data_IF_956921138422
#
_entry.id   IF_956921138422
#
_cell.length_a   1.000
_cell.length_b   1.000
_cell.length_c   1.000
_cell.angle_alpha   90.00
_cell.angle_beta   90.00
_cell.angle_gamma   90.00
#
_symmetry.space_group_name_H-M   'P 1'
#
loop_
_entity.id
_entity.type
_entity.pdbx_description
1 polymer ?
#
# COMPACT_ATOMS: atom_id res chain seq x y z
N UNK A 1 -51.23 3.25 26.42
CA UNK A 1 -50.34 4.03 26.33
C UNK A 1 -51.79 4.90 25.28
N UNK A 2 -51.82 6.39 25.45
CA UNK A 2 -52.56 7.27 24.50
C UNK A 2 -52.22 7.28 22.85
N UNK A 3 -53.11 7.29 22.44
CA UNK A 3 -52.70 7.35 20.78
C UNK A 3 -52.38 8.46 20.17
N UNK A 4 -51.73 9.41 20.77
CA UNK A 4 -51.09 10.71 20.22
C UNK A 4 -49.80 10.23 21.11
N UNK A 5 -49.58 9.88 22.08
CA UNK A 5 -48.60 9.57 22.80
C UNK A 5 -47.91 8.34 21.75
N UNK A 6 -48.33 7.26 21.10
CA UNK A 6 -47.60 6.58 20.32
C UNK A 6 -47.22 7.15 19.04
N UNK A 7 -48.29 8.35 18.40
CA UNK A 7 -47.54 8.77 17.23
C UNK A 7 -46.29 9.77 17.10
N UNK A 8 -46.01 10.49 18.41
CA UNK A 8 -45.07 11.30 19.01
C UNK A 8 -43.72 10.14 19.10
N UNK A 9 -43.84 8.94 19.96
CA UNK A 9 -43.07 8.14 20.03
C UNK A 9 -42.13 7.41 18.49
N UNK A 10 -43.27 7.37 17.65
CA UNK A 10 -42.97 7.05 16.24
C UNK A 10 -42.20 7.94 15.31
N UNK A 11 -42.87 9.26 15.63
CA UNK A 11 -41.71 10.52 14.84
C UNK A 11 -40.59 10.75 15.38
N UNK A 12 -40.54 10.71 16.55
CA UNK A 12 -39.61 10.57 17.38
C UNK A 12 -38.55 9.65 16.91
N UNK A 13 -38.63 8.39 16.57
CA UNK A 13 -37.84 7.23 16.29
C UNK A 13 -37.20 7.39 14.56
N UNK A 14 -38.22 8.23 13.73
CA UNK A 14 -38.32 8.49 12.21
C UNK A 14 -36.87 9.81 12.64
N UNK A 15 -37.27 10.79 13.80
CA UNK A 15 -35.85 11.68 13.76
C UNK A 15 -34.92 11.07 13.52
N UNK A 16 -34.76 10.34 14.84
CA UNK A 16 -33.48 9.81 15.01
C UNK A 16 -32.92 8.58 13.77
N UNK A 17 -33.61 7.96 13.13
CA UNK A 17 -33.24 7.11 12.23
C UNK A 17 -32.52 7.59 11.09
N UNK A 18 -33.39 8.96 11.07
CA UNK A 18 -32.90 10.06 9.83
C UNK A 18 -31.48 10.26 10.16
N UNK A 19 -30.99 10.80 11.45
CA UNK A 19 -29.91 11.48 11.49
C UNK A 19 -28.97 10.45 11.24
N UNK A 20 -29.21 9.08 11.54
CA UNK A 20 -28.07 7.91 11.66
C UNK A 20 -27.73 7.53 9.98
N UNK A 21 -28.62 8.16 9.29
CA UNK A 21 -28.72 7.36 7.78
C UNK A 21 -27.14 7.66 7.27
N UNK A 22 -26.50 7.19 6.50
CA UNK A 22 -25.24 7.07 5.75
C UNK A 22 -25.04 7.60 4.17
N UNK A 23 -26.69 7.73 4.01
CA UNK A 23 -26.88 7.63 2.50
C UNK A 23 -28.13 8.75 2.59
N UNK A 24 -27.83 9.54 0.80
CA UNK A 24 -28.97 10.68 0.69
C UNK A 24 -29.20 11.83 2.18
N UNK A 25 -28.16 12.00 3.00
CA UNK A 25 -28.07 12.59 4.26
C UNK A 25 -28.96 13.46 4.20
N UNK A 26 -29.05 15.15 3.12
CA UNK A 26 -29.83 15.95 3.17
C UNK A 26 -31.34 15.57 3.10
N UNK A 27 -32.16 14.65 1.95
CA UNK A 27 -32.94 14.10 2.46
C UNK A 27 -33.81 13.19 3.60
N UNK A 28 -32.97 12.75 4.10
CA UNK A 28 -33.17 12.30 5.21
C UNK A 28 -33.19 13.30 6.16
N UNK A 29 -32.10 14.23 6.36
CA UNK A 29 -32.47 15.25 7.30
C UNK A 29 -33.71 16.00 7.11
N UNK A 30 -33.99 16.22 6.15
CA UNK A 30 -35.25 17.19 5.54
C UNK A 30 -36.47 16.36 6.05
N UNK A 31 -36.54 15.08 5.74
CA UNK A 31 -37.83 14.66 6.33
C UNK A 31 -38.06 14.65 8.37
N UNK A 32 -36.75 14.29 8.43
CA UNK A 32 -36.79 14.13 10.05
C UNK A 32 -37.22 15.61 10.96
N UNK A 33 -36.27 16.47 10.54
CA UNK A 33 -36.98 18.35 10.56
C UNK A 33 -38.94 18.19 10.40
N UNK A 34 -38.78 17.94 9.08
CA UNK A 34 -40.62 18.22 8.64
C UNK A 34 -41.26 17.04 9.92
N UNK A 35 -41.06 16.22 10.02
CA UNK A 35 -41.57 15.11 10.94
C UNK A 35 -41.26 15.59 12.44
N UNK A 36 -40.25 16.42 12.91
CA UNK A 36 -40.24 16.92 14.24
C UNK A 36 -40.89 18.47 14.35
N UNK A 37 -41.07 19.02 13.37
CA UNK A 37 -41.89 20.44 13.37
C UNK A 37 -43.70 20.09 13.65
N UNK A 38 -43.84 18.77 12.94
CA UNK A 38 -45.65 18.42 13.00
C UNK A 38 -45.48 17.70 14.08
N UNK A 39 -44.58 17.46 15.01
CA UNK A 39 -44.72 16.73 16.11
C UNK A 39 -44.86 18.31 17.03
N UNK A 40 -44.22 18.83 17.03
CA UNK A 40 -44.32 19.61 18.23
C UNK A 40 -45.82 20.17 18.69
N UNK A 41 -47.04 20.42 17.88
CA UNK A 41 -48.71 20.52 18.15
C UNK A 41 -49.07 19.19 18.43
N UNK A 42 -48.72 18.44 17.94
CA UNK A 42 -49.13 16.89 19.27
C UNK A 42 -48.30 16.88 20.19
N UNK A 43 -47.71 17.53 20.79
CA UNK A 43 -46.90 17.51 22.12
C UNK A 43 -47.47 18.13 23.18
N UNK A 44 -47.87 19.31 22.14
CA UNK A 44 -48.30 21.07 23.33
C UNK A 44 -49.98 20.09 23.34
N UNK A 45 -51.00 19.48 22.68
CA UNK A 45 -51.78 18.78 22.74
C UNK A 45 -51.92 17.95 23.26
N UNK A 46 -51.28 16.72 24.10
CA UNK A 46 -50.92 15.76 25.16
C UNK A 46 -50.82 16.28 26.12
N UNK A 47 -49.89 17.30 26.23
CA UNK A 47 -49.25 18.06 27.39
C UNK A 47 -50.82 18.95 27.95
N UNK A 48 -51.49 19.40 27.24
CA UNK A 48 -52.86 19.81 27.78
C UNK A 48 -53.67 19.30 28.45
N UNK A 49 -53.61 17.72 28.65
CA UNK A 49 -54.28 16.80 29.09
C UNK A 49 -55.37 15.80 28.57
N UNK A 50 -55.55 16.48 27.14
CA UNK A 50 -56.94 15.97 26.72
C UNK A 50 -56.67 14.77 26.38
N UNK A 51 -58.24 13.88 26.87
CA UNK A 51 -58.26 12.51 26.87
C UNK A 51 -59.42 12.01 25.84
N UNK A 52 -60.20 13.48 25.12
CA UNK A 52 -61.12 13.18 24.31
C UNK A 52 -61.16 13.81 23.23
N UNK A 53 -60.40 13.71 22.27
CA UNK A 53 -60.18 13.97 20.79
C UNK A 53 -61.66 14.00 20.26
N UNK A 54 -61.87 14.72 19.33
CA UNK A 54 -63.39 14.22 18.15
C UNK A 54 -62.76 12.96 17.57
N UNK A 55 -63.89 12.29 17.39
CA UNK A 55 -63.68 11.42 15.84
C UNK A 55 -63.26 11.67 14.75
N UNK A 56 -63.08 13.04 14.22
CA UNK A 56 -62.61 13.42 13.05
C UNK A 56 -61.35 13.66 13.08
N UNK A 57 -60.73 14.06 14.30
CA UNK A 57 -58.99 14.44 14.61
C UNK A 57 -58.70 13.10 15.29
N UNK A 58 -59.66 12.34 15.83
CA UNK A 58 -58.77 10.62 15.87
C UNK A 58 -58.50 10.27 14.30
N UNK A 59 -59.42 9.97 13.17
CA UNK A 59 -59.17 9.65 12.34
C UNK A 59 -58.05 10.35 11.21
N UNK A 60 -57.91 11.65 11.29
CA UNK A 60 -56.86 12.33 11.00
C UNK A 60 -55.24 11.88 11.70
N UNK A 61 -55.67 12.03 12.75
CA UNK A 61 -54.30 11.20 13.72
C UNK A 61 -53.89 9.56 12.94
N UNK A 62 -55.24 8.72 12.72
CA UNK A 62 -54.69 7.48 12.35
C UNK A 62 -54.18 7.56 11.10
N UNK A 63 -54.80 8.32 10.31
CA UNK A 63 -53.94 8.63 9.10
C UNK A 63 -52.56 9.22 8.94
N UNK A 64 -52.44 9.88 9.57
CA UNK A 64 -50.77 10.64 10.38
C UNK A 64 -49.62 9.47 10.36
N UNK A 65 -50.41 8.59 11.47
CA UNK A 65 -49.58 7.71 11.98
C UNK A 65 -49.21 6.55 10.90
N UNK A 66 -50.32 6.34 10.05
CA UNK A 66 -50.05 5.37 8.99
C UNK A 66 -48.69 6.06 7.83
N UNK A 67 -48.65 7.40 7.84
CA UNK A 67 -47.91 8.41 6.82
C UNK A 67 -46.55 7.95 7.17
N UNK A 68 -46.50 8.39 8.82
CA UNK A 68 -45.36 7.86 9.53
C UNK A 68 -44.49 6.71 9.52
N UNK A 69 -45.14 5.58 10.03
CA UNK A 69 -45.29 3.93 9.30
C UNK A 69 -44.42 3.93 8.52
N UNK A 70 -45.28 4.50 6.95
CA UNK A 70 -44.69 4.10 5.37
C UNK A 70 -43.29 4.79 5.35
N UNK A 71 -43.20 6.24 6.14
CA UNK A 71 -41.56 6.62 6.20
C UNK A 71 -40.70 6.09 7.07
N UNK A 72 -40.89 5.54 8.28
CA UNK A 72 -40.20 4.46 8.42
C UNK A 72 -39.56 3.83 7.92
N UNK A 73 -41.03 2.71 6.96
CA UNK A 73 -40.41 1.24 6.31
C UNK A 73 -39.82 1.97 4.99
N UNK A 74 -40.00 3.27 4.74
CA UNK A 74 -38.52 3.52 3.33
C UNK A 74 -37.44 3.80 4.19
N UNK A 75 -37.22 4.47 5.40
CA UNK A 75 -36.05 4.97 5.76
C UNK A 75 -35.32 3.53 6.22
N UNK A 76 -35.89 2.29 6.68
CA UNK A 76 -35.31 0.92 6.72
C UNK A 76 -34.93 0.57 5.62
N UNK A 77 -36.03 0.89 4.72
CA UNK A 77 -35.52 0.05 3.34
C UNK A 77 -33.61 0.65 2.31
N UNK A 78 -34.11 1.49 2.28
CA UNK A 78 -33.36 2.47 1.99
C UNK A 78 -31.82 2.61 3.03
N UNK A 79 -31.73 2.12 4.17
CA UNK A 79 -30.90 1.91 5.04
C UNK A 79 -29.38 1.35 4.62
N UNK A 80 -29.81 0.40 3.77
CA UNK A 80 -29.22 -0.75 2.51
C UNK A 80 -28.55 -0.15 1.50
N UNK A 81 -26.71 -0.17 1.56
CA UNK A 81 -26.12 0.55 0.20
C UNK A 81 -26.91 -0.31 -1.08
N UNK A 82 -27.36 -1.26 -0.81
CA UNK A 82 -27.82 -2.33 -2.31
C UNK A 82 -28.98 -1.63 -2.86
N UNK A 83 -29.61 -0.97 -1.67
CA UNK A 83 -31.11 -0.60 -2.56
C UNK A 83 -31.03 0.88 -2.88
N UNK A 84 -30.22 1.50 -2.23
CA UNK A 84 -29.85 2.95 -2.67
C UNK A 84 -29.20 3.21 -3.99
N UNK A 85 -28.55 1.90 -4.29
CA UNK A 85 -27.21 2.52 -5.61
C UNK A 85 -28.80 1.60 -6.79
N UNK A 86 -29.49 0.80 -5.98
CA UNK A 86 -30.45 0.77 -6.83
C UNK A 86 -31.74 1.47 -7.77
N UNK A 87 -32.15 2.44 -6.41
CA UNK A 87 -32.59 4.06 -6.75
C UNK A 87 -32.25 4.65 -7.36
N UNK A 88 -30.86 5.00 -7.23
CA UNK A 88 -30.25 5.99 -7.85
C UNK A 88 -29.77 5.54 -9.55
N UNK A 89 -29.70 4.48 -10.00
CA UNK A 89 -29.84 4.40 -11.00
C UNK A 89 -30.92 4.33 -11.87
N UNK A 90 -32.15 3.89 -11.10
CA UNK A 90 -33.40 4.12 -11.64
C UNK A 90 -34.19 5.28 -12.64
N UNK A 91 -33.29 6.61 -12.76
CA UNK A 91 -33.24 7.47 -13.98
C UNK A 91 -34.59 8.75 -13.47
N UNK A 92 -35.07 8.27 -12.71
CA UNK A 92 -36.18 9.52 -12.21
C UNK A 92 -36.29 10.17 -11.32
N UNK A 93 -36.73 11.32 -11.34
CA UNK A 93 -36.64 12.54 -10.23
C UNK A 93 -35.28 12.21 -8.48
N UNK A 94 -35.30 10.66 -8.21
CA UNK A 94 -34.30 10.60 -7.08
C UNK A 94 -34.65 11.40 -5.83
N UNK A 95 -36.15 11.96 -5.79
CA UNK A 95 -36.73 11.71 -4.25
C UNK A 95 -37.14 10.92 -3.52
N UNK A 96 -36.38 10.87 -2.56
CA UNK A 96 -36.21 9.20 -2.09
C UNK A 96 -37.64 8.72 -1.33
N UNK A 97 -38.32 10.51 -1.00
CA UNK A 97 -39.63 10.54 0.30
C UNK A 97 -40.50 10.87 -1.03
N UNK A 98 -40.54 11.07 -2.23
CA UNK A 98 -42.09 11.72 -2.65
C UNK A 98 -42.84 11.64 -2.28
N UNK A 99 -43.54 10.26 -2.26
CA UNK A 99 -44.93 10.31 -1.89
C UNK A 99 -44.98 10.08 -0.74
N UNK A 100 -44.01 10.04 0.41
CA UNK A 100 -44.39 9.67 1.75
C UNK A 100 -44.36 11.73 2.17
N UNK A 101 -43.58 12.83 1.07
CA UNK A 101 -43.56 13.89 1.86
C UNK A 101 -44.96 14.60 1.05
N UNK A 102 -45.80 14.01 0.30
CA UNK A 102 -46.61 14.75 -0.23
C UNK A 102 -47.63 14.20 0.58
N UNK A 103 -47.90 12.71 1.12
CA UNK A 103 -48.81 12.30 1.71
C UNK A 103 -48.92 13.36 3.56
N UNK A 104 -47.79 13.28 3.78
CA UNK A 104 -47.31 13.86 5.00
C UNK A 104 -48.01 15.46 5.08
N UNK A 105 -47.70 16.00 4.02
CA UNK A 105 -48.39 17.33 3.76
C UNK A 105 -50.02 17.08 3.94
N UNK A 106 -50.32 16.67 2.93
CA UNK A 106 -51.99 16.54 2.80
C UNK A 106 -52.62 16.20 3.90
N UNK A 107 -51.92 15.11 4.50
CA UNK A 107 -52.69 14.57 6.20
C UNK A 107 -52.48 15.85 7.29
N UNK A 108 -51.20 16.30 7.05
CA UNK A 108 -51.55 17.62 8.09
C UNK A 108 -51.85 19.02 8.10
N UNK A 109 -52.46 19.11 6.66
CA UNK A 109 -52.72 20.18 6.18
C UNK A 109 -54.78 19.58 6.70
N UNK A 110 -55.17 18.96 6.03
CA UNK A 110 -56.23 18.15 6.95
C UNK A 110 -56.33 18.30 8.64
N UNK A 111 -55.14 18.12 9.29
CA UNK A 111 -55.05 18.01 10.96
C UNK A 111 -55.18 19.33 11.68
N UNK A 112 -54.24 20.20 11.18
CA UNK A 112 -54.35 21.66 10.83
C UNK A 112 -55.34 22.12 10.94
N UNK A 113 -56.45 22.01 9.72
CA UNK A 113 -57.45 22.60 9.51
C UNK A 113 -58.42 22.28 10.99
N UNK A 114 -58.49 20.77 11.11
CA UNK A 114 -59.32 20.09 12.24
C UNK A 114 -59.03 20.96 13.72
N UNK A 115 -57.86 20.92 14.00
CA UNK A 115 -57.40 21.26 15.65
C UNK A 115 -57.32 23.02 15.55
N UNK A 116 -57.54 23.77 14.22
CA UNK A 116 -57.83 24.67 14.21
C UNK A 116 -59.77 25.41 14.62
N UNK A 117 -59.90 24.39 13.87
CA UNK A 117 -61.50 24.39 13.91
C UNK A 117 -62.52 24.23 15.48
N UNK A 118 -61.91 23.06 16.04
CA UNK A 118 -61.84 22.75 17.62
C UNK A 118 -61.41 24.00 18.61
N UNK A 119 -60.37 24.84 18.26
CA UNK A 119 -60.73 25.31 18.93
C UNK A 119 -59.07 25.78 19.51
N UNK A 120 -58.64 23.99 19.33
CA UNK A 120 -57.47 23.50 20.22
C UNK A 120 -55.83 24.22 20.34
N UNK A 121 -55.82 24.44 18.86
CA UNK A 121 -54.56 25.13 18.84
C UNK A 121 -55.02 26.65 17.85
N UNK A 122 -54.05 27.86 18.43
CA UNK A 122 -54.04 28.93 17.44
C UNK A 122 -52.50 28.51 16.85
N UNK A 123 -52.44 27.64 15.46
CA UNK A 123 -51.53 27.06 14.56
C UNK A 123 -51.48 27.63 13.70
N UNK A 124 -50.26 28.58 14.07
CA UNK A 124 -49.41 29.63 12.88
C UNK A 124 -49.84 29.29 11.34
N UNK A 125 -49.89 29.64 10.78
CA UNK A 125 -50.10 29.12 9.20
C UNK A 125 -48.39 28.53 8.94
N UNK A 126 -48.00 27.28 9.11
CA UNK A 126 -47.54 26.54 8.24
C UNK A 126 -48.01 26.04 7.14
N UNK A 127 -47.71 26.98 6.43
CA UNK A 127 -48.15 26.99 5.11
C UNK A 127 -47.12 25.93 4.01
N UNK A 128 -47.47 24.68 4.02
CA UNK A 128 -46.17 24.32 3.46
C UNK A 128 -45.92 23.46 2.05
N UNK A 129 -47.36 24.36 1.00
CA UNK A 129 -47.61 23.98 -0.41
C UNK A 129 -46.98 24.22 -1.42
N UNK A 130 -45.62 25.01 -1.50
CA UNK A 130 -45.27 25.54 -2.40
C UNK A 130 -43.33 25.13 -2.21
N UNK A 131 -43.09 25.36 -1.34
CA UNK A 131 -41.90 25.02 -0.57
C UNK A 131 -40.99 23.72 -0.31
N UNK A 132 -42.10 22.82 -0.38
CA UNK A 132 -41.41 21.24 0.36
C UNK A 132 -40.67 20.70 -0.94
N UNK A 133 -41.53 20.70 -2.47
CA UNK A 133 -41.06 20.01 -3.70
C UNK A 133 -39.48 20.82 -3.61
N UNK A 134 -39.43 22.04 -3.65
CA UNK A 134 -38.43 22.12 -4.77
C UNK A 134 -37.47 21.89 -3.98
N UNK A 135 -37.59 22.59 -2.19
CA UNK A 135 -36.20 22.09 -1.53
C UNK A 135 -36.23 20.37 -1.34
N UNK A 136 -37.04 19.25 -1.32
CA UNK A 136 -36.83 17.77 -2.05
C UNK A 136 -35.94 17.90 -3.55
N UNK A 137 -36.25 18.59 -4.42
CA UNK A 137 -35.93 18.06 -5.64
C UNK A 137 -33.97 19.17 -5.63
N UNK A 138 -33.97 20.36 -4.55
CA UNK A 138 -32.56 19.98 -4.59
C UNK A 138 -31.66 19.39 -3.55
N UNK A 139 -32.21 18.97 -2.44
CA UNK A 139 -31.81 17.54 -1.72
C UNK A 139 -31.40 16.66 -2.41
N UNK A 140 -32.57 15.85 -3.65
CA UNK A 140 -32.06 15.00 -4.31
C UNK A 140 -30.99 14.98 -5.03
N UNK A 141 -30.63 16.27 -5.81
CA UNK A 141 -29.29 16.36 -6.48
C UNK A 141 -27.86 17.22 -6.07
N UNK A 142 -28.17 17.38 -4.34
CA UNK A 142 -27.18 17.78 -3.43
C UNK A 142 -26.56 15.83 -3.33
N UNK A 143 -27.34 15.45 -2.58
CA UNK A 143 -26.83 13.81 -2.57
C UNK A 143 -26.83 12.86 -3.56
N UNK A 144 -27.40 13.30 -4.48
CA UNK A 144 -26.80 12.98 -6.20
C UNK A 144 -25.19 12.93 -6.61
N UNK A 145 -24.96 14.17 -6.67
CA UNK A 145 -23.30 14.98 -6.84
C UNK A 145 -22.88 14.10 -5.83
N UNK A 146 -22.51 13.97 -3.88
CA UNK A 146 -21.89 13.53 -3.33
C UNK A 146 -21.79 12.35 -3.70
N UNK A 147 -22.55 11.22 -3.64
CA UNK A 147 -22.67 9.79 -4.60
C UNK A 147 -22.18 9.49 -5.93
N UNK A 148 -22.18 10.23 -6.34
CA UNK A 148 -21.11 10.68 -7.97
C UNK A 148 -19.82 10.54 -7.61
N UNK A 149 -19.42 11.91 -6.76
CA UNK A 149 -17.95 12.34 -6.38
C UNK A 149 -17.78 11.10 -5.44
N UNK A 150 -18.20 10.56 -4.67
CA UNK A 150 -17.69 8.83 -4.06
C UNK A 150 -17.24 7.78 -4.81
N UNK A 151 -17.73 7.83 -5.89
CA UNK A 151 -18.26 6.77 -7.11
C UNK A 151 -16.48 6.97 -8.11
N UNK A 152 -16.87 8.43 -8.54
CA UNK A 152 -15.25 8.43 -9.09
C UNK A 152 -13.97 8.18 -8.72
N UNK A 153 -13.84 9.05 -7.36
CA UNK A 153 -12.93 8.43 -6.71
C UNK A 153 -12.55 7.23 -6.23
N UNK A 154 -13.31 6.42 -6.37
CA UNK A 154 -13.18 4.83 -5.89
C UNK A 154 -12.96 4.45 -7.41
N UNK A 155 -13.35 4.57 -8.74
CA UNK A 155 -12.88 4.58 -10.01
C UNK A 155 -11.20 4.96 -10.08
N UNK A 156 -10.88 6.02 -9.74
CA UNK A 156 -9.52 6.44 -9.67
C UNK A 156 -8.74 5.48 -8.76
N UNK A 157 -8.71 4.96 -7.40
CA UNK A 157 -8.27 4.37 -6.67
C UNK A 157 -7.83 2.59 -7.60
N UNK A 158 -9.06 2.15 -7.67
CA UNK A 158 -8.94 1.33 -8.70
C UNK A 158 -8.33 1.29 -9.73
N UNK A 159 -8.12 2.20 -10.55
CA UNK A 159 -7.42 1.87 -11.30
C UNK A 159 -5.45 2.48 -11.51
N UNK A 160 -5.16 2.68 -10.06
CA UNK A 160 -4.13 3.83 -9.57
C UNK A 160 -3.40 1.95 -8.91
N UNK A 161 -4.21 0.93 -8.02
CA UNK A 161 -4.20 -0.56 -7.76
C UNK A 161 -4.21 -0.93 -8.97
N UNK A 162 -4.76 -1.32 -9.92
CA UNK A 162 -4.58 -2.48 -11.06
C UNK A 162 -3.11 -2.02 -11.72
N UNK A 163 -2.78 -0.73 -11.81
CA UNK A 163 -1.33 -0.56 -12.25
C UNK A 163 -0.09 -0.94 -11.35
N UNK A 164 -0.39 -0.84 -10.30
CA UNK A 164 0.19 -1.02 -9.42
C UNK A 164 0.75 -2.30 -9.41
N UNK A 165 -0.43 -3.48 -9.11
CA UNK A 165 -0.19 -4.86 -9.54
C UNK A 165 0.31 -5.18 -11.02
N UNK A 166 0.03 -4.28 -11.87
CA UNK A 166 0.70 -4.73 -13.42
C UNK A 166 2.30 -4.65 -12.93
N UNK A 167 2.43 -3.62 -12.64
CA UNK A 167 4.02 -2.80 -12.54
C UNK A 167 4.70 -4.42 -11.79
N UNK A 168 4.15 -4.80 -10.73
CA UNK A 168 4.75 -5.79 -9.31
C UNK A 168 4.92 -6.82 -10.24
N UNK A 169 3.80 -7.46 -10.46
CA UNK A 169 4.10 -8.77 -11.47
C UNK A 169 5.24 -8.53 -12.83
N UNK A 170 5.13 -7.54 -13.62
CA UNK A 170 6.06 -7.43 -14.55
C UNK A 170 7.88 -7.00 -13.65
N UNK A 171 7.59 -7.09 -12.68
CA UNK A 171 8.96 -6.83 -12.12
C UNK A 171 9.41 -7.92 -11.71
N UNK A 172 8.45 -8.68 -10.57
CA UNK A 172 8.39 -10.36 -10.54
C UNK A 172 9.30 -11.18 -11.65
N UNK A 173 8.16 -10.78 -12.87
CA UNK A 173 8.54 -11.86 -14.11
C UNK A 173 10.15 -11.25 -14.44
N UNK A 174 10.77 -10.43 -14.28
CA UNK A 174 12.08 -9.98 -14.90
C UNK A 174 13.17 -10.54 -14.07
N UNK A 175 12.75 -10.06 -12.31
CA UNK A 175 13.54 -11.07 -11.28
C UNK A 175 13.69 -12.53 -11.88
N UNK A 176 12.86 -13.18 -12.24
CA UNK A 176 12.55 -14.52 -12.47
C UNK A 176 13.53 -14.48 -13.26
N UNK A 177 13.33 -13.96 -14.45
CA UNK A 177 14.31 -13.90 -15.97
C UNK A 177 15.92 -14.29 -15.75
N UNK A 178 16.56 -12.81 -14.85
CA UNK A 178 17.59 -13.00 -13.79
C UNK A 178 18.15 -13.81 -13.67
N UNK A 179 17.24 -14.27 -12.65
CA UNK A 179 17.61 -15.62 -11.42
C UNK A 179 17.74 -16.43 -12.65
N UNK A 180 16.69 -16.99 -13.69
CA UNK A 180 17.21 -18.08 -14.36
C UNK A 180 18.40 -18.55 -15.56
N UNK A 181 18.96 -17.26 -16.09
CA UNK A 181 20.36 -17.41 -16.69
C UNK A 181 21.26 -17.18 -16.00
N UNK A 182 21.33 -16.60 -14.30
CA UNK A 182 22.47 -16.68 -13.61
C UNK A 182 22.64 -18.58 -13.03
N UNK A 183 21.15 -19.22 -13.16
CA UNK A 183 21.19 -21.16 -12.36
C UNK A 183 22.10 -21.79 -13.34
N UNK A 184 22.68 -21.44 -15.09
CA UNK A 184 23.05 -22.12 -16.08
C UNK A 184 24.55 -21.98 -16.34
N UNK A 185 25.02 -21.03 -16.15
CA UNK A 185 25.99 -21.15 -16.52
C UNK A 185 27.13 -21.66 -15.68
N UNK A 186 27.88 -23.32 -16.27
CA UNK A 186 28.71 -24.09 -15.27
C UNK A 186 30.11 -22.77 -15.75
N UNK A 187 30.86 -22.90 -14.40
CA UNK A 187 32.11 -22.15 -14.33
C UNK A 187 32.91 -21.99 -15.17
N UNK A 188 32.64 -22.44 -16.54
CA UNK A 188 33.42 -23.00 -17.60
C UNK A 188 34.81 -22.46 -18.11
N UNK A 189 35.48 -23.23 -17.33
CA UNK A 189 37.41 -22.98 -17.58
C UNK A 189 38.19 -22.66 -16.39
N UNK A 190 37.98 -22.78 -15.32
CA UNK A 190 38.40 -22.50 -13.56
C UNK A 190 38.36 -23.74 -13.47
N UNK A 191 40.09 -24.15 -13.60
CA UNK A 191 40.23 -25.18 -12.84
C UNK A 191 39.85 -25.13 -11.17
N UNK A 192 39.26 -26.58 -10.96
CA UNK A 192 39.28 -26.86 -9.11
C UNK A 192 40.44 -26.72 -8.36
N UNK A 193 41.63 -26.03 -8.83
CA UNK A 193 42.41 -26.01 -7.85
C UNK A 193 42.34 -25.73 -6.56
N UNK A 194 43.19 -25.92 -5.32
CA UNK A 194 43.30 -25.53 -4.21
C UNK A 194 44.08 -24.33 -3.95
N UNK A 195 43.59 -23.24 -3.40
CA UNK A 195 44.59 -22.21 -2.98
C UNK A 195 45.72 -22.86 -3.02
N UNK A 196 46.95 -21.80 -3.24
CA UNK A 196 48.39 -22.13 -3.29
C UNK A 196 48.82 -20.97 -3.76
N UNK A 197 49.99 -20.99 -3.50
CA UNK A 197 51.52 -19.94 -3.56
C UNK A 197 51.46 -19.92 -4.93
N UNK A 198 51.29 -19.19 -6.05
CA UNK A 198 51.35 -19.41 -7.18
C UNK A 198 52.68 -18.71 -7.83
N UNK A 199 53.91 -19.63 -8.37
CA UNK A 199 54.91 -19.69 -9.32
C UNK A 199 55.25 -18.53 -10.17
N UNK A 200 56.10 -17.76 -10.15
CA UNK A 200 56.22 -17.01 -11.31
C UNK A 200 56.15 -17.50 -12.74
N UNK A 201 56.45 -18.74 -12.99
CA UNK A 201 56.14 -19.18 -14.06
C UNK A 201 54.74 -19.54 -14.79
N UNK A 202 53.94 -19.76 -13.55
CA UNK A 202 52.62 -19.77 -14.05
C UNK A 202 51.87 -18.39 -13.83
N UNK A 203 52.62 -17.37 -13.65
CA UNK A 203 51.84 -15.57 -13.92
C UNK A 203 52.89 -14.58 -14.33
N UNK A 204 52.87 -15.14 -15.44
CA UNK A 204 54.06 -14.05 -15.94
C UNK A 204 53.71 -12.42 -15.98
N UNK A 205 54.51 -11.65 -15.32
CA UNK A 205 54.25 -10.09 -14.62
C UNK A 205 54.28 -9.28 -16.36
N UNK A 206 55.02 -10.00 -17.56
CA UNK A 206 54.84 -9.66 -18.76
C UNK A 206 53.54 -8.97 -19.14
N UNK A 207 52.52 -9.91 -18.84
CA UNK A 207 51.13 -10.33 -19.28
C UNK A 207 50.00 -9.72 -18.24
N UNK A 208 50.62 -8.43 -17.34
CA UNK A 208 49.74 -7.94 -16.44
C UNK A 208 49.08 -6.53 -16.86
N UNK A 209 48.29 -6.13 -17.26
CA UNK A 209 47.41 -4.94 -17.97
C UNK A 209 47.28 -4.64 -16.36
N UNK A 210 47.29 -2.87 -16.06
CA UNK A 210 47.02 -2.46 -15.18
C UNK A 210 45.60 -1.82 -15.16
N UNK A 211 44.49 -2.22 -14.26
CA UNK A 211 43.40 -1.49 -14.27
C UNK A 211 43.63 -0.35 -13.08
N UNK A 212 43.93 -0.29 -11.93
CA UNK A 212 43.66 0.69 -10.75
C UNK A 212 44.72 0.95 -10.23
N UNK A 213 44.86 2.04 -9.39
CA UNK A 213 46.33 2.13 -8.70
C UNK A 213 45.56 3.16 -7.65
N UNK A 214 45.70 3.01 -6.34
CA UNK A 214 44.91 3.44 -5.04
C UNK A 214 46.26 3.60 -3.46
N UNK A 215 46.60 3.92 -3.17
CA UNK A 215 47.39 4.18 -2.47
C UNK A 215 47.94 2.75 -1.82
N UNK A 216 47.31 2.05 -0.95
CA UNK A 216 47.84 1.31 -0.26
C UNK A 216 47.97 -0.06 -1.66
N UNK A 217 47.36 -0.27 -2.64
CA UNK A 217 47.49 -1.26 -3.96
C UNK A 217 46.81 -0.54 -4.75
N UNK A 218 47.88 -1.72 -6.01
CA UNK A 218 47.54 -1.82 -7.31
C UNK A 218 46.80 -2.75 -7.89
N UNK A 219 45.48 -2.75 -8.60
CA UNK A 219 45.35 -3.93 -9.27
C UNK A 219 45.74 -4.37 -10.91
N UNK A 220 45.91 -5.13 -10.87
CA UNK A 220 46.43 -5.87 -12.21
C UNK A 220 44.89 -6.83 -13.05
N UNK A 221 45.00 -6.76 -14.01
CA UNK A 221 44.30 -8.13 -15.33
C UNK A 221 45.43 -8.71 -16.00
N UNK A 222 45.26 -10.34 -15.09
CA UNK A 222 46.33 -10.78 -15.95
C UNK A 222 45.39 -12.21 -16.04
N UNK A 223 46.51 -13.35 -16.58
CA UNK A 223 46.13 -14.53 -17.28
C UNK A 223 46.27 -15.89 -16.51
N UNK A 224 45.61 -16.57 -15.67
CA UNK A 224 45.92 -17.69 -15.31
C UNK A 224 45.25 -19.07 -15.94
N UNK A 225 45.95 -20.11 -16.10
CA UNK A 225 45.26 -21.11 -16.89
C UNK A 225 44.55 -20.43 -18.11
N UNK A 226 44.61 -19.55 -18.98
CA UNK A 226 43.95 -19.05 -19.96
C UNK A 226 42.73 -18.44 -19.45
N UNK A 227 42.72 -18.33 -18.18
CA UNK A 227 41.51 -17.31 -17.59
C UNK A 227 41.60 -16.33 -16.94
N UNK A 228 40.92 -15.17 -17.56
CA UNK A 228 41.31 -13.55 -16.89
C UNK A 228 41.13 -13.92 -15.53
N UNK A 229 42.42 -12.93 -14.15
CA UNK A 229 42.05 -12.76 -13.14
C UNK A 229 42.47 -11.10 -12.88
N UNK A 230 41.94 -11.32 -11.77
CA UNK A 230 42.56 -9.60 -10.90
C UNK A 230 43.80 -10.34 -9.94
N UNK A 231 44.66 -9.41 -9.97
CA UNK A 231 45.88 -9.35 -9.51
C UNK A 231 46.02 -8.18 -8.52
N UNK A 232 45.80 -7.91 -7.29
CA UNK A 232 45.69 -6.94 -6.10
C UNK A 232 47.29 -7.40 -5.50
N UNK A 233 48.13 -6.39 -6.24
CA UNK A 233 49.47 -5.97 -5.71
C UNK A 233 49.89 -4.66 -4.66
N UNK A 234 49.86 -5.32 -3.34
CA UNK A 234 50.07 -4.31 -2.19
C UNK A 234 51.33 -3.26 -2.52
N UNK A 235 51.29 -1.80 -2.40
CA UNK A 235 52.12 -0.78 -2.26
C UNK A 235 53.08 -0.98 -1.34
N UNK A 236 52.79 -0.86 0.07
CA UNK A 236 53.34 -0.81 1.13
C UNK A 236 53.63 -2.42 1.64
N UNK A 237 54.43 -3.14 1.42
CA UNK A 237 54.80 -4.66 2.01
C UNK A 237 55.30 -4.13 3.37
N UNK A 238 54.33 -3.95 4.20
CA UNK A 238 55.28 -3.91 5.70
C UNK A 238 55.77 -5.21 6.23
N UNK A 239 55.49 -6.17 5.90
CA UNK A 239 56.06 -7.68 5.87
C UNK A 239 57.57 -7.72 6.08
N UNK A 240 58.04 -7.13 7.50
CA UNK A 240 59.84 -7.81 7.29
C UNK A 240 60.58 -8.75 7.35
N UNK A 241 58.86 -9.76 7.69
CA UNK A 241 58.78 -11.63 7.43
C UNK A 241 58.21 -12.43 6.47
N UNK A 242 59.01 -12.57 5.53
CA UNK A 242 57.86 -13.39 4.52
C UNK A 242 57.80 -14.40 5.08
N UNK A 243 58.58 -15.24 5.97
CA UNK A 243 58.12 -16.63 6.27
C UNK A 243 56.55 -16.27 7.23
N UNK A 244 56.57 -15.38 8.00
CA UNK A 244 55.58 -14.96 8.45
C UNK A 244 54.27 -14.63 7.44
N UNK A 245 54.38 -14.17 6.28
CA UNK A 245 53.16 -14.00 5.45
C UNK A 245 52.75 -15.40 4.69
N UNK A 246 53.85 -15.97 4.39
CA UNK A 246 53.14 -17.42 4.17
C UNK A 246 52.85 -18.39 5.20
N UNK A 247 53.00 -18.04 6.37
CA UNK A 247 52.38 -18.91 7.62
C UNK A 247 50.87 -18.39 7.84
N UNK A 248 50.75 -16.90 7.71
CA UNK A 248 49.63 -16.29 8.00
C UNK A 248 48.39 -16.73 7.03
N UNK A 249 49.33 -16.95 6.00
CA UNK A 249 48.38 -17.10 4.73
C UNK A 249 47.59 -18.71 4.46
N UNK A 250 49.01 -19.51 4.95
CA UNK A 250 48.58 -21.09 4.82
C UNK A 250 47.50 -21.57 5.89
N UNK A 251 47.72 -20.80 7.41
CA UNK A 251 47.08 -21.14 8.24
C UNK A 251 45.21 -20.25 7.89
N UNK A 252 45.23 -18.95 7.18
CA UNK A 252 43.88 -18.82 6.21
C UNK A 252 43.56 -19.42 4.96
N UNK A 253 43.78 -20.37 4.70
CA UNK A 253 43.56 -21.20 3.59
C UNK A 253 43.06 -22.19 3.86
N UNK A 254 43.38 -22.52 5.60
CA UNK A 254 42.87 -23.65 5.61
C UNK A 254 41.48 -23.93 6.53
N UNK A 255 40.71 -21.98 6.31
CA UNK A 255 39.08 -21.91 6.64
C UNK A 255 39.07 -21.44 5.26
N UNK A 256 39.46 -20.89 4.50
CA UNK A 256 38.68 -21.05 2.89
C UNK A 256 38.23 -21.74 2.09
N UNK A 257 39.57 -22.59 2.82
CA UNK A 257 38.38 -24.06 1.33
C UNK A 257 37.08 -24.04 1.67
N UNK A 258 36.78 -23.54 2.78
CA UNK A 258 35.13 -24.30 2.65
C UNK A 258 33.96 -23.58 2.05
N UNK A 259 34.54 -22.37 1.22
CA UNK A 259 33.70 -21.48 0.62
C UNK A 259 33.51 -21.96 -1.07
N UNK A 260 33.13 -23.02 -1.46
CA UNK A 260 32.58 -23.02 -2.76
C UNK A 260 31.46 -22.57 -3.32
N UNK A 261 31.07 -21.05 -3.70
CA UNK A 261 29.46 -20.61 -3.97
C UNK A 261 29.95 -19.81 -5.27
N UNK A 262 29.24 -19.64 -5.55
CA UNK A 262 29.28 -18.55 -7.29
C UNK A 262 28.73 -17.14 -6.78
N UNK A 263 28.60 -16.78 -5.19
CA UNK A 263 28.21 -15.63 -4.41
C UNK A 263 29.17 -15.18 -3.44
N UNK A 264 30.34 -16.11 -3.57
CA UNK A 264 31.68 -15.19 -2.81
C UNK A 264 32.99 -15.20 -3.91
N UNK A 265 33.86 -14.30 -4.15
CA UNK A 265 34.85 -13.89 -4.34
C UNK A 265 35.46 -15.68 -4.24
N UNK A 266 36.18 -15.67 -5.49
CA UNK A 266 37.12 -17.25 -5.66
C UNK A 266 38.73 -16.27 -5.60
N UNK A 267 39.28 -17.21 -4.59
CA UNK A 267 40.69 -16.64 -4.74
C UNK A 267 41.59 -18.33 -5.25
N UNK A 268 42.52 -17.93 -5.99
CA UNK A 268 43.19 -19.13 -6.18
C UNK A 268 44.81 -18.70 -5.95
N UNK A 269 45.29 -17.85 -5.02
CA UNK A 269 46.21 -17.68 -4.26
C UNK A 269 46.81 -16.53 -3.89
N UNK A 270 48.40 -16.55 -3.40
CA UNK A 270 49.04 -15.32 -3.31
C UNK A 270 50.28 -15.43 -4.30
N UNK A 271 50.68 -14.45 -5.14
CA UNK A 271 51.99 -14.20 -5.63
C UNK A 271 52.84 -13.21 -4.76
N UNK A 272 54.16 -13.78 -4.56
CA UNK A 272 55.06 -13.24 -3.58
C UNK A 272 56.49 -13.30 -5.00
N UNK A 273 56.89 -12.16 -5.05
CA UNK A 273 57.84 -11.73 -5.92
C UNK A 273 59.26 -10.92 -4.94
N UNK A 274 60.08 -12.22 -4.73
CA UNK A 274 61.35 -12.19 -3.90
C UNK A 274 62.25 -11.18 -4.91
N UNK A 275 61.85 -10.96 -5.98
CA UNK A 275 63.17 -10.43 -7.48
C UNK A 275 63.54 -8.69 -6.99
N UNK A 276 62.37 -8.48 -6.24
CA UNK A 276 62.32 -6.84 -5.77
C UNK A 276 62.38 -6.86 -4.14
N UNK A 277 62.83 -5.55 -3.62
CA UNK A 277 63.55 -5.41 -2.09
C UNK A 277 62.61 -3.85 -1.59
N UNK A 278 61.93 -3.98 -0.84
CA UNK A 278 61.11 -4.94 -0.26
C UNK A 278 60.60 -6.38 -0.81
N UNK A 279 60.01 -7.67 -0.93
CA UNK A 279 59.02 -8.40 -1.53
C UNK A 279 58.11 -8.06 -2.00
N UNK A 280 57.26 -7.86 -3.20
CA UNK A 280 56.47 -7.74 -3.48
C UNK A 280 55.20 -8.66 -2.94
N UNK A 281 54.01 -8.17 -2.33
CA UNK A 281 52.95 -9.06 -2.02
C UNK A 281 51.77 -9.00 -2.72
N UNK A 282 51.00 -10.36 -3.52
CA UNK A 282 50.18 -9.70 -4.45
C UNK A 282 49.14 -11.00 -3.98
N UNK A 283 47.88 -10.76 -4.15
CA UNK A 283 46.68 -12.24 -4.49
C UNK A 283 45.69 -11.89 -5.44
N UNK A 284 45.59 -12.90 -6.09
CA UNK A 284 45.14 -13.90 -7.03
C UNK A 284 43.41 -14.07 -7.42
N UNK A 285 42.90 -13.44 -7.73
CA UNK A 285 41.55 -13.66 -7.31
C UNK A 285 40.63 -14.14 -9.19
N UNK A 286 39.54 -14.40 -8.65
CA UNK A 286 38.98 -14.34 -9.96
C UNK A 286 38.62 -12.81 -10.38
N UNK A 287 38.64 -12.26 -11.88
CA UNK A 287 38.10 -11.49 -12.46
C UNK A 287 36.87 -10.95 -12.42
N UNK A 288 36.52 -9.71 -11.69
CA UNK A 288 35.02 -8.97 -11.58
C UNK A 288 35.25 -8.19 -13.14
N UNK A 289 34.42 -8.40 -13.96
CA UNK A 289 34.46 -7.51 -14.84
C UNK A 289 33.42 -6.23 -14.53
N UNK A 290 32.33 -6.25 -13.93
CA UNK A 290 32.09 -4.81 -13.17
C UNK A 290 32.43 -4.21 -12.00
N UNK A 291 33.60 -4.57 -11.80
CA UNK A 291 34.43 -4.39 -10.43
C UNK A 291 33.73 -4.46 -9.29
N UNK A 292 33.32 -3.52 -8.01
CA UNK A 292 32.69 -3.45 -7.01
C UNK A 292 31.42 -3.10 -7.69
N UNK A 293 30.57 -3.60 -6.48
CA UNK A 293 29.50 -2.70 -5.86
C UNK A 293 29.24 -1.72 -5.45
N UNK A 294 30.20 -1.01 -5.34
CA UNK A 294 30.52 0.41 -4.94
C UNK A 294 30.30 1.22 -6.39
N UNK A 295 31.36 0.85 -7.51
CA UNK A 295 31.90 1.08 -8.71
C UNK A 295 30.16 0.79 -9.36
N UNK A 296 29.32 0.03 -9.24
CA UNK A 296 28.43 -0.65 -10.28
C UNK A 296 27.51 0.57 -9.93
N UNK A 297 27.40 0.94 -8.01
CA UNK A 297 26.14 1.75 -8.47
C UNK A 297 26.51 3.49 -8.28
N UNK A 298 27.58 3.59 -8.45
CA UNK A 298 28.17 5.15 -8.44
C UNK A 298 28.45 5.34 -9.85
N UNK A 299 28.05 4.39 -11.13
CA UNK A 299 28.14 4.30 -12.57
C UNK A 299 26.44 4.59 -13.11
N UNK A 300 26.01 3.26 -12.18
CA UNK A 300 24.18 3.05 -12.89
C UNK A 300 23.75 4.14 -11.50
N UNK A 301 23.30 5.00 -11.70
CA UNK A 301 22.12 5.54 -10.11
C UNK A 301 20.75 5.28 -10.23
N UNK A 302 20.23 4.95 -11.52
CA UNK A 302 18.55 4.67 -11.82
C UNK A 302 19.03 3.39 -12.37
N UNK A 303 19.37 2.03 -11.58
CA UNK A 303 19.48 0.61 -11.77
C UNK A 303 17.89 0.14 -11.40
N UNK A 304 17.29 -0.34 -12.29
CA UNK A 304 15.66 -0.97 -12.16
C UNK A 304 15.93 -1.95 -10.86
N UNK A 305 14.43 -1.72 -10.61
CA UNK A 305 14.26 -2.36 -9.01
C UNK A 305 14.53 -4.05 -9.10
N UNK A 306 13.99 -4.91 -10.38
CA UNK A 306 14.38 -6.04 -10.44
C UNK A 306 16.15 -6.03 -10.06
N UNK A 307 16.81 -5.18 -11.14
CA UNK A 307 18.25 -5.75 -10.80
C UNK A 307 18.60 -5.34 -9.11
N UNK A 308 18.39 -4.23 -8.75
CA UNK A 308 18.39 -4.13 -7.26
C UNK A 308 18.00 -5.49 -6.31
N UNK A 309 16.84 -5.88 -6.77
CA UNK A 309 16.39 -6.86 -6.01
C UNK A 309 17.72 -8.35 -5.67
N UNK A 310 18.12 -8.50 -7.18
CA UNK A 310 18.52 -9.89 -7.82
C UNK A 310 20.63 -9.22 -7.02
N UNK A 311 20.77 -8.05 -7.40
CA UNK A 311 21.91 -7.71 -6.21
C UNK A 311 21.89 -7.78 -4.72
N UNK A 312 20.94 -7.72 -4.10
CA UNK A 312 20.53 -8.17 -2.67
C UNK A 312 20.79 -8.89 -2.69
N UNK A 313 19.79 -9.88 -3.32
CA UNK A 313 19.86 -11.08 -3.54
C UNK A 313 21.17 -12.08 -3.48
N UNK A 314 22.30 -11.94 -4.68
CA UNK A 314 23.09 -12.10 -4.31
C UNK A 314 24.36 -11.80 -3.18
N UNK A 315 24.25 -10.85 -2.56
CA UNK A 315 25.07 -10.06 -1.64
C UNK A 315 24.40 -11.06 -0.35
N UNK A 316 22.93 -11.16 -0.02
CA UNK A 316 22.47 -11.71 1.12
C UNK A 316 23.16 -13.58 0.92
N UNK A 317 23.05 -14.19 -0.33
CA UNK A 317 23.42 -15.63 -1.01
C UNK A 317 24.94 -15.60 -0.11
N UNK A 318 26.03 -14.43 -0.54
CA UNK A 318 26.87 -14.49 0.13
C UNK A 318 27.74 -14.29 1.19
N UNK A 319 26.72 -13.80 1.93
CA UNK A 319 27.00 -12.91 3.59
C UNK A 319 26.61 -14.58 4.64
N UNK A 320 25.17 -15.92 3.83
CA UNK A 320 24.48 -16.47 4.37
C UNK A 320 25.98 -17.46 3.88
N UNK A 321 26.84 -17.62 3.38
CA UNK A 321 27.52 -18.98 3.36
C UNK A 321 28.70 -19.16 4.41
N UNK A 322 28.91 -17.70 4.49
CA UNK A 322 29.71 -17.36 5.99
C UNK A 322 29.55 -18.10 7.76
N UNK A 323 30.38 -19.20 8.09
CA UNK A 323 29.99 -19.86 9.34
C UNK A 323 29.47 -19.20 10.61
N UNK A 324 28.39 -19.05 10.83
CA UNK A 324 27.91 -18.49 12.03
C UNK A 324 29.16 -18.93 13.30
N UNK A 325 29.74 -18.34 13.94
CA UNK A 325 30.81 -18.17 14.79
C UNK A 325 31.94 -17.27 14.24
N UNK A 326 32.67 -17.36 13.25
CA UNK A 326 33.41 -16.87 12.73
C UNK A 326 33.27 -15.01 12.78
N UNK A 327 34.06 -14.77 13.38
CA UNK A 327 34.09 -13.00 12.75
C UNK A 327 33.88 -12.83 11.64
N UNK A 328 32.23 -11.94 11.01
CA UNK A 328 32.41 -11.38 9.81
C UNK A 328 33.56 -10.22 9.61
N UNK A 329 33.89 -10.67 8.45
CA UNK A 329 34.72 -9.22 7.88
C UNK A 329 34.70 -8.10 7.87
N UNK A 330 36.10 -7.47 9.67
CA UNK A 330 35.48 -6.27 9.92
C UNK A 330 35.28 -4.84 8.52
N UNK A 331 35.75 -5.25 7.34
CA UNK A 331 35.27 -4.69 6.44
C UNK A 331 34.68 -5.07 5.45
N UNK A 332 33.21 -5.23 5.30
CA UNK A 332 32.28 -5.86 4.63
C UNK A 332 32.40 -5.13 3.67
N UNK A 333 32.99 -4.09 3.08
CA UNK A 333 33.15 -3.17 2.25
C UNK A 333 34.13 -4.20 0.78
N UNK A 334 35.08 -5.53 1.23
CA UNK A 334 35.53 -6.35 0.80
C UNK A 334 34.60 -7.50 -0.15
N UNK A 335 33.54 -7.55 0.40
CA UNK A 335 32.98 -8.29 -0.63
C UNK A 335 32.57 -8.30 -1.54
N UNK A 336 33.29 -8.36 -2.50
CA UNK A 336 33.15 -8.61 -4.02
C UNK A 336 32.40 -9.30 -4.26
N UNK A 337 31.41 -9.26 -4.90
CA UNK A 337 30.12 -10.71 -5.09
C UNK A 337 30.80 -10.48 -6.59
N UNK A 338 31.04 -11.63 -6.50
CA UNK A 338 31.32 -12.01 -8.33
C UNK A 338 30.06 -12.61 -8.83
N UNK A 339 29.80 -11.17 -9.89
CA UNK A 339 28.70 -11.38 -10.62
C UNK A 339 28.94 -11.64 -11.98
N UNK A 340 28.89 -12.82 -12.36
CA UNK A 340 29.06 -12.99 -14.16
C UNK A 340 28.03 -13.94 -14.65
#
# INVERSE_FOLDING_TARGET
>A
MDHLGRIISLGKLIYNQCEEMKYCQKQCWRLGNRVQGLLQPLQMLRDQGERNLSPEITTALSRFQAVLEEAKEKIDKFSKKSNIQKFLRAGHDRILFSGVNKRLRDVWEELSLLLQVDQRMHISRISPGVSWHQEDQQDAEEDKRVIQGLRRENAVIETLLKQLENTTRETIETVRSLMQSDAHKPKKGLPEEKIKEIKKEELPKADWVLLRKNECSTLYEGKYHKSPVAIKVFNKSQASDIGLVRRTFHNEIRTMKKFDSPNILRMFGIYIDETVTPPQLSIVMEYCELGTLREVLDKEKDLALALRIVLVLGAARGLYRYPRGERAPSDTESICLSYG
#
